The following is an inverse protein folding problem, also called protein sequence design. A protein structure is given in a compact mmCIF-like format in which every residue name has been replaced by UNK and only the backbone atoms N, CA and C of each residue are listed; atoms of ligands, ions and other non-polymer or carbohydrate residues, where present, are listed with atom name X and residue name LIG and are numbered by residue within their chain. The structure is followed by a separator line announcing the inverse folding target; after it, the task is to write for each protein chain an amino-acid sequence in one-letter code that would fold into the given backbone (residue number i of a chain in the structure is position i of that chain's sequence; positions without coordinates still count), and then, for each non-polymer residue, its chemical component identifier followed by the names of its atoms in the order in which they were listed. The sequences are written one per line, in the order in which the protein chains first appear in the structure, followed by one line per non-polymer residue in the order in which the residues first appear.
data_IF_657892815547
#
_entry.id   IF_657892815547
#
_cell.length_a   1.000
_cell.length_b   1.000
_cell.length_c   1.000
_cell.angle_alpha   90.00
_cell.angle_beta   90.00
_cell.angle_gamma   90.00
#
_symmetry.space_group_name_H-M   'P 1'
#
loop_
_entity.id
_entity.type
_entity.pdbx_description
1 polymer ?
#
# COMPACT_ATOMS: atom_id res chain seq x y z
N UNK A 1 1.20 -38.68 68.33
CA UNK A 1 0.94 -39.00 67.06
C UNK A 1 -0.91 -39.40 66.50
N UNK A 2 -0.73 -38.19 65.67
CA UNK A 2 -1.30 -39.06 64.18
C UNK A 2 -1.97 -38.04 63.29
N UNK A 3 -1.24 -37.69 62.24
CA UNK A 3 -1.73 -37.58 60.43
C UNK A 3 -2.63 -36.57 60.18
N UNK A 4 -2.56 -35.35 60.94
CA UNK A 4 -3.55 -34.52 60.44
C UNK A 4 -2.87 -33.21 59.57
N UNK A 5 -1.50 -33.31 60.29
CA UNK A 5 -1.21 -32.03 59.56
C UNK A 5 0.24 -31.85 58.12
N UNK A 6 0.08 -32.90 57.92
CA UNK A 6 0.82 -33.43 56.62
C UNK A 6 -0.10 -33.53 55.41
N UNK A 7 -0.98 -33.66 54.98
CA UNK A 7 -2.38 -33.52 54.32
C UNK A 7 -2.59 -31.83 53.68
N UNK A 8 -2.31 -31.19 54.61
CA UNK A 8 -2.44 -29.67 54.40
C UNK A 8 -1.48 -28.83 53.65
N UNK A 9 -0.03 -28.94 53.70
CA UNK A 9 1.24 -28.76 52.79
C UNK A 9 1.28 -29.53 51.57
N UNK A 10 0.31 -30.41 51.59
CA UNK A 10 0.86 -30.92 49.89
C UNK A 10 0.09 -30.29 48.94
N UNK A 11 -1.25 -29.95 49.07
CA UNK A 11 -2.17 -29.13 48.40
C UNK A 11 -1.70 -27.59 47.82
N UNK A 12 -0.73 -27.11 48.93
CA UNK A 12 -0.36 -25.68 49.01
C UNK A 12 0.43 -25.70 47.90
N UNK A 13 1.64 -26.34 47.41
CA UNK A 13 2.57 -26.09 46.60
C UNK A 13 2.83 -26.73 45.05
N UNK A 14 0.99 -27.02 44.22
CA UNK A 14 0.74 -27.63 43.64
C UNK A 14 0.48 -26.42 42.01
N UNK A 15 0.14 -25.35 42.90
CA UNK A 15 -0.54 -24.08 41.84
C UNK A 15 0.95 -22.58 42.02
N UNK A 16 1.91 -23.16 41.62
CA UNK A 16 3.19 -23.20 41.11
C UNK A 16 2.71 -23.46 39.94
N UNK A 17 2.97 -22.21 38.85
CA UNK A 17 3.64 -22.83 37.38
C UNK A 17 2.83 -23.09 36.10
N UNK A 18 2.10 -22.08 36.02
CA UNK A 18 0.92 -21.85 34.75
C UNK A 18 0.54 -19.84 34.68
N UNK A 19 0.41 -19.73 33.86
CA UNK A 19 -0.22 -18.05 32.99
C UNK A 19 0.34 -17.22 34.16
N UNK A 20 1.49 -16.83 34.00
CA UNK A 20 2.38 -15.43 33.66
C UNK A 20 3.65 -15.72 32.74
N UNK A 21 3.02 -16.49 31.61
CA UNK A 21 3.59 -16.18 30.30
C UNK A 21 3.01 -14.59 30.06
N UNK A 22 4.25 -13.80 30.61
CA UNK A 22 3.75 -12.67 30.54
C UNK A 22 3.71 -12.34 29.11
N UNK A 23 2.65 -11.93 28.06
CA UNK A 23 2.64 -11.72 26.29
C UNK A 23 3.64 -10.31 26.65
N UNK A 24 4.62 -10.76 26.10
CA UNK A 24 5.84 -9.82 25.47
C UNK A 24 4.68 -9.64 23.78
N UNK A 25 3.76 -8.70 24.09
CA UNK A 25 3.07 -8.02 22.85
C UNK A 25 4.72 -6.90 22.27
N UNK A 26 5.36 -7.78 21.17
CA UNK A 26 6.41 -7.14 20.76
C UNK A 26 5.07 -6.08 19.88
N UNK A 27 5.39 -4.81 20.58
CA UNK A 27 4.96 -3.56 20.15
C UNK A 27 6.01 -3.57 19.24
N UNK A 28 5.53 -3.72 18.00
CA UNK A 28 6.59 -3.13 16.35
C UNK A 28 5.94 -1.73 16.68
N UNK A 29 6.68 -0.70 17.95
CA UNK A 29 5.59 0.84 17.44
C UNK A 29 7.25 1.40 16.35
N UNK A 30 6.46 1.42 15.10
CA UNK A 30 6.73 2.13 14.54
C UNK A 30 7.41 3.65 15.10
N UNK A 31 9.00 3.74 14.89
CA UNK A 31 9.11 4.79 15.66
C UNK A 31 8.71 6.37 14.72
N UNK A 32 8.38 7.15 15.26
CA UNK A 32 7.98 8.43 14.45
C UNK A 32 8.63 8.85 14.05
N UNK A 33 9.02 9.26 12.35
CA UNK A 33 9.74 9.92 11.43
C UNK A 33 9.10 11.02 11.57
N UNK A 34 9.50 12.10 12.39
CA UNK A 34 9.37 13.59 11.54
C UNK A 34 9.46 14.40 10.41
N UNK A 35 10.36 13.57 9.57
CA UNK A 35 10.68 13.79 7.72
C UNK A 35 10.51 12.21 7.56
N UNK A 36 8.91 11.78 7.24
CA UNK A 36 8.82 10.95 6.23
C UNK A 36 9.42 11.10 4.58
N UNK A 37 10.26 9.68 4.49
CA UNK A 37 10.55 9.62 2.95
C UNK A 37 9.79 8.53 2.01
N UNK A 38 9.52 8.44 1.01
CA UNK A 38 9.57 7.29 0.33
C UNK A 38 9.53 7.59 -1.08
N UNK A 39 10.02 6.62 -1.78
CA UNK A 39 9.77 6.87 -3.36
C UNK A 39 9.12 5.15 -4.01
N UNK A 40 8.03 5.25 -4.66
CA UNK A 40 7.48 3.89 -5.78
C UNK A 40 7.52 4.71 -6.76
N UNK A 41 7.67 3.32 -7.68
CA UNK A 41 7.15 3.48 -9.23
C UNK A 41 6.61 2.30 -9.83
N UNK A 42 5.54 2.17 -10.81
CA UNK A 42 4.77 1.20 -11.48
C UNK A 42 4.62 1.40 -12.90
N UNK A 43 4.63 0.03 -13.68
CA UNK A 43 3.73 0.75 -14.67
C UNK A 43 3.29 -0.78 -15.43
N UNK A 44 2.39 -0.53 -16.30
CA UNK A 44 1.09 -1.30 -16.74
C UNK A 44 1.67 -1.47 -18.16
N UNK A 45 1.78 -3.42 -18.80
CA UNK A 45 2.09 -3.04 -20.21
C UNK A 45 1.30 -4.40 -20.78
N UNK A 46 -0.04 -4.05 -21.34
CA UNK A 46 -0.52 -4.89 -21.61
C UNK A 46 -0.98 -4.95 -22.60
N UNK A 47 -0.56 -5.21 -23.37
CA UNK A 47 -1.05 -5.35 -25.56
C UNK A 47 -2.52 -5.58 -25.50
N UNK A 48 -2.86 -6.78 -24.53
CA UNK A 48 -3.92 -7.43 -25.12
C UNK A 48 -5.18 -6.97 -25.22
N UNK A 49 -5.10 -6.02 -23.31
CA UNK A 49 -6.47 -5.14 -22.85
C UNK A 49 -5.92 -3.17 -23.79
N UNK A 50 -4.81 -3.30 -24.43
CA UNK A 50 -4.57 -1.79 -24.46
C UNK A 50 -4.30 -1.16 -22.89
N UNK A 51 -3.48 -1.76 -22.05
CA UNK A 51 -3.46 -0.64 -21.12
C UNK A 51 -2.13 -0.95 -20.89
N UNK A 52 -1.61 0.49 -21.12
CA UNK A 52 -0.49 1.10 -21.22
C UNK A 52 -0.36 2.35 -19.98
N UNK A 53 0.18 2.03 -19.12
CA UNK A 53 0.22 2.86 -17.70
C UNK A 53 1.19 3.40 -16.85
N UNK A 54 1.96 4.88 -16.02
CA UNK A 54 3.13 4.28 -15.54
C UNK A 54 2.60 5.61 -14.61
N UNK A 55 3.25 5.17 -13.31
CA UNK A 55 3.17 5.99 -12.02
C UNK A 55 4.45 6.06 -11.37
N UNK A 56 5.01 7.12 -10.97
CA UNK A 56 6.22 6.97 -9.94
C UNK A 56 5.48 7.99 -8.82
N UNK A 57 6.38 8.19 -7.69
CA UNK A 57 6.37 9.09 -6.43
C UNK A 57 7.31 9.06 -5.73
N UNK A 58 7.76 10.19 -5.22
CA UNK A 58 8.52 10.42 -4.32
C UNK A 58 7.85 11.35 -3.50
N UNK A 59 8.29 11.19 -1.79
CA UNK A 59 8.00 12.05 -0.32
C UNK A 59 9.22 12.51 0.10
N UNK A 60 9.79 13.64 0.36
CA UNK A 60 10.72 14.37 1.34
C UNK A 60 10.18 14.96 2.12
N UNK A 61 10.15 14.65 3.46
CA UNK A 61 9.04 15.09 4.56
C UNK A 61 7.51 15.80 4.14
N UNK A 62 7.28 16.89 3.95
CA UNK A 62 5.90 17.63 3.59
C UNK A 62 6.13 17.81 1.99
N UNK A 63 7.20 17.89 1.22
CA UNK A 63 6.73 17.68 -0.07
C UNK A 63 6.63 16.31 -0.75
N UNK A 64 5.69 16.11 -1.76
CA UNK A 64 5.12 15.15 -2.49
C UNK A 64 5.60 15.88 -4.01
N UNK A 65 6.14 14.87 -4.68
CA UNK A 65 6.24 15.02 -6.12
C UNK A 65 6.16 13.63 -7.09
N UNK A 66 5.51 13.43 -7.97
CA UNK A 66 5.41 12.40 -8.71
C UNK A 66 4.94 12.52 -10.33
N UNK A 67 4.31 11.54 -11.08
CA UNK A 67 3.78 11.80 -12.58
C UNK A 67 3.12 10.40 -12.70
N UNK A 68 2.07 10.29 -13.19
CA UNK A 68 1.19 9.54 -13.99
C UNK A 68 1.46 9.17 -15.19
N UNK A 69 0.68 8.41 -16.19
CA UNK A 69 0.73 8.78 -17.53
C UNK A 69 -0.35 7.25 -18.09
N UNK A 70 -1.50 7.56 -18.71
CA UNK A 70 -2.35 6.97 -19.52
C UNK A 70 -2.55 7.14 -20.72
N UNK A 71 -2.88 5.63 -21.41
CA UNK A 71 -3.34 6.22 -23.13
C UNK A 71 -5.06 6.40 -22.93
N UNK A 72 -5.53 7.54 -23.29
CA UNK A 72 -6.93 7.47 -23.34
C UNK A 72 -7.51 6.56 -24.28
N UNK A 73 -8.97 6.56 -25.02
CA UNK A 73 -9.73 5.83 -25.87
C UNK A 73 -9.76 6.32 -27.12
N UNK A 74 -8.73 7.83 -27.08
CA UNK A 74 -8.86 8.39 -28.62
C UNK A 74 -7.06 7.96 -28.93
N UNK A 75 -6.72 7.13 -28.48
CA UNK A 75 -5.17 6.66 -28.43
C UNK A 75 -4.02 7.61 -27.93
N UNK A 76 -4.61 9.14 -27.75
CA UNK A 76 -3.59 9.98 -26.83
C UNK A 76 -2.93 9.54 -25.65
N UNK A 77 -1.75 10.00 -24.98
CA UNK A 77 -0.95 9.68 -23.63
C UNK A 77 -1.20 11.34 -23.31
N UNK A 78 -1.97 10.53 -21.79
CA UNK A 78 -2.10 11.77 -20.40
C UNK A 78 -1.19 11.50 -20.19
N UNK A 79 -0.40 12.66 -19.68
CA UNK A 79 0.71 12.32 -18.54
C UNK A 79 0.16 13.88 -17.49
N UNK A 80 0.20 13.47 -16.10
CA UNK A 80 -0.07 14.59 -15.34
C UNK A 80 1.53 14.35 -14.50
N UNK A 81 2.14 15.46 -14.24
CA UNK A 81 3.03 15.86 -13.41
C UNK A 81 2.15 16.83 -12.02
N UNK A 82 2.81 16.17 -11.03
CA UNK A 82 1.77 16.81 -9.97
C UNK A 82 3.18 16.64 -8.77
N UNK A 83 2.95 17.77 -7.63
CA UNK A 83 3.48 18.27 -6.62
C UNK A 83 2.22 18.90 -5.13
N UNK A 84 3.05 18.13 -4.39
CA UNK A 84 2.08 18.79 -2.96
C UNK A 84 2.99 19.42 -1.80
N UNK A 85 2.59 20.47 -1.44
CA UNK A 85 2.97 21.01 -0.47
C UNK A 85 2.36 21.65 0.31
N UNK A 86 2.71 22.21 1.94
CA UNK A 86 1.81 22.64 2.83
C UNK A 86 1.68 24.21 2.81
N UNK A 87 2.57 24.98 1.71
CA UNK A 87 2.28 26.49 1.08
C UNK A 87 1.50 26.43 -0.03
N UNK A 88 1.91 25.96 -1.44
CA UNK A 88 1.04 25.79 -2.26
C UNK A 88 -0.34 25.30 -2.70
N UNK A 89 -0.15 23.57 -1.63
CA UNK A 89 -1.05 22.50 -1.59
C UNK A 89 -1.15 21.44 -3.03
N UNK A 90 -1.50 20.67 -3.34
CA UNK A 90 -1.56 20.28 -4.05
C UNK A 90 -1.50 21.35 -5.92
N UNK A 91 -0.87 20.93 -6.15
CA UNK A 91 -0.54 21.11 -7.92
C UNK A 91 -0.90 20.17 -9.02
N UNK A 92 -1.09 20.43 -10.26
CA UNK A 92 -1.10 19.33 -11.28
C UNK A 92 -0.98 19.79 -12.64
N UNK A 93 -0.03 19.58 -13.11
CA UNK A 93 0.24 20.09 -14.74
C UNK A 93 0.08 18.71 -15.53
N UNK A 94 -1.47 18.96 -16.28
CA UNK A 94 -1.78 17.69 -17.31
C UNK A 94 -1.44 18.18 -18.85
N UNK A 95 -0.42 17.09 -19.53
CA UNK A 95 0.54 17.08 -20.96
C UNK A 95 -0.40 15.98 -21.58
N UNK A 96 -0.96 16.38 -22.85
CA UNK A 96 -1.57 15.63 -23.93
C UNK A 96 -0.80 15.52 -25.13
N UNK A 97 -0.13 13.91 -25.23
CA UNK A 97 0.60 13.84 -26.34
C UNK A 97 -0.71 13.04 -27.33
N UNK A 98 -0.26 13.53 -28.47
CA UNK A 98 -1.15 13.07 -29.77
C UNK A 98 -0.56 11.26 -30.25
N UNK A 99 -1.55 9.91 -29.66
CA UNK A 99 -1.16 9.46 -30.08
C UNK A 99 -1.04 9.02 -31.43
N UNK A 100 0.18 7.82 -31.89
CA UNK A 100 0.20 8.02 -33.70
C UNK A 100 -0.52 6.76 -33.71
N UNK A 101 -2.28 6.43 -33.26
CA UNK A 101 -2.80 5.11 -33.44
C UNK A 101 -4.27 5.33 -34.61
N UNK A 102 -4.56 4.34 -35.41
CA UNK A 102 -5.57 4.55 -36.01
C UNK A 102 -6.72 3.91 -35.10
N UNK A 103 -8.31 4.23 -35.57
CA UNK A 103 -9.62 3.83 -35.19
C UNK A 103 -9.13 2.39 -34.43
N UNK A 104 -9.23 1.61 -34.23
CA UNK A 104 -9.69 0.31 -33.05
C UNK A 104 -10.94 0.36 -33.45
N UNK A 105 -11.06 -0.90 -34.25
CA UNK A 105 -12.46 -1.14 -34.67
C UNK A 105 -12.98 -1.60 -34.02
N UNK A 106 -13.52 -2.26 -32.84
CA UNK A 106 -13.97 -3.02 -31.86
C UNK A 106 -14.58 -3.87 -32.68
N UNK A 107 -14.44 -5.15 -32.69
CA UNK A 107 -14.85 -6.59 -33.38
C UNK A 107 -16.23 -6.87 -32.72
N UNK A 108 -17.56 -6.58 -33.15
CA UNK A 108 -18.62 -6.72 -32.38
C UNK A 108 -18.54 -8.48 -31.30
N UNK A 109 -18.74 -7.97 -30.36
CA UNK A 109 -18.93 -9.81 -29.63
C UNK A 109 -19.62 -10.24 -29.82
N UNK A 110 -19.64 -11.43 -30.60
CA UNK A 110 -21.12 -12.53 -31.32
C UNK A 110 -21.17 -13.40 -30.05
N UNK A 111 -22.05 -13.19 -29.01
CA UNK A 111 -23.30 -13.86 -28.22
C UNK A 111 -24.05 -14.78 -29.10
N UNK A 112 -23.44 -15.75 -29.12
CA UNK A 112 -24.38 -17.37 -29.49
C UNK A 112 -25.28 -17.59 -28.56
N UNK A 113 -26.65 -17.69 -28.78
CA UNK A 113 -27.66 -18.09 -27.93
C UNK A 113 -27.58 -19.60 -27.83
#
# INVERSE_FOLDING_TARGET
HNQHSTIMYKAICLIGFLAVASAQVLSNVEEYDPHPTYSYSYDVQDPVTGDFKTQSESRDGDFVQGSYSLIEPDGSRRIVDYTADPVNGFNAAVHKEAGITTPVVRAPTVVHY
#
